data_IF_599741927179
#
_entry.id   IF_599741927179
#
_cell.length_a   1.000
_cell.length_b   1.000
_cell.length_c   1.000
_cell.angle_alpha   90.00
_cell.angle_beta   90.00
_cell.angle_gamma   90.00
#
_symmetry.space_group_name_H-M   'P 1'
#
loop_
_entity.id
_entity.type
_entity.pdbx_description
1 polymer ?
#
# COMPACT_ATOMS: atom_id res chain seq x y z
N UNK A 1 -68.53 0.75 41.44
CA UNK A 1 -67.94 1.04 40.57
C UNK A 1 -66.60 1.86 41.09
N UNK A 2 -65.47 1.24 40.27
CA UNK A 2 -64.14 1.19 40.75
C UNK A 2 -63.32 2.20 39.64
N UNK A 3 -62.60 3.80 39.75
CA UNK A 3 -62.00 4.12 39.47
C UNK A 3 -60.23 4.27 40.40
N UNK A 4 -58.95 3.52 39.14
CA UNK A 4 -57.89 3.29 39.67
C UNK A 4 -57.09 4.47 39.70
N UNK A 5 -56.37 4.57 40.42
CA UNK A 5 -55.08 5.56 40.72
C UNK A 5 -53.99 5.00 40.25
N UNK A 6 -52.94 6.44 39.51
CA UNK A 6 -52.14 5.76 39.03
C UNK A 6 -50.69 6.58 39.58
N UNK A 7 -49.67 5.45 39.30
CA UNK A 7 -48.56 5.92 40.12
C UNK A 7 -47.38 6.50 39.23
N UNK A 8 -46.79 7.79 39.40
CA UNK A 8 -45.83 8.22 38.36
C UNK A 8 -44.61 8.28 39.58
N UNK A 9 -43.56 7.20 39.15
CA UNK A 9 -42.22 6.96 39.34
C UNK A 9 -41.49 8.21 38.79
N UNK A 10 -40.63 8.37 39.63
CA UNK A 10 -39.62 9.74 39.59
C UNK A 10 -38.00 9.06 39.67
N UNK A 11 -37.33 9.00 38.51
CA UNK A 11 -35.89 8.48 39.03
C UNK A 11 -35.06 9.56 38.39
N UNK A 12 -34.53 10.75 39.04
CA UNK A 12 -32.99 11.36 38.56
C UNK A 12 -32.01 10.37 39.06
N UNK A 13 -31.30 10.69 38.09
CA UNK A 13 -29.83 10.10 38.42
C UNK A 13 -28.80 11.56 38.50
N UNK A 14 -27.65 11.14 39.41
CA UNK A 14 -27.00 12.17 39.92
C UNK A 14 -25.70 11.64 39.80
N UNK A 15 -24.61 12.62 38.94
CA UNK A 15 -23.74 12.94 38.40
C UNK A 15 -22.51 12.96 39.61
N UNK A 16 -22.08 11.97 40.04
CA UNK A 16 -20.95 11.99 41.77
C UNK A 16 -19.35 12.55 41.21
N UNK A 17 -18.85 13.07 42.05
CA UNK A 17 -17.29 13.74 41.48
C UNK A 17 -16.44 13.38 42.71
N UNK A 18 -15.56 13.25 42.51
CA UNK A 18 -13.97 12.98 43.54
C UNK A 18 -13.31 11.44 43.13
N UNK A 19 -12.26 11.59 42.94
CA UNK A 19 -11.31 12.11 43.81
C UNK A 19 -9.78 11.33 43.32
N UNK A 20 -9.03 12.75 43.51
CA UNK A 20 -7.24 12.73 42.71
C UNK A 20 -6.52 12.04 44.38
N UNK A 21 -5.69 11.02 43.66
CA UNK A 21 -4.47 10.66 44.55
C UNK A 21 -4.37 9.05 43.82
N UNK A 22 -3.04 8.88 43.59
CA UNK A 22 -1.47 8.20 43.67
C UNK A 22 -0.26 8.04 42.33
N UNK A 23 0.15 9.38 42.90
CA UNK A 23 1.90 9.71 42.05
C UNK A 23 2.28 8.16 42.90
N UNK A 24 2.87 7.06 41.82
CA UNK A 24 4.65 6.84 42.64
C UNK A 24 4.72 5.71 41.49
N UNK A 25 5.03 6.18 39.97
CA UNK A 25 6.00 5.02 39.30
C UNK A 25 6.95 5.32 38.04
N UNK A 26 8.33 5.78 38.35
CA UNK A 26 9.21 6.44 37.75
C UNK A 26 10.14 5.06 36.84
N UNK A 27 9.79 5.28 35.50
CA UNK A 27 10.44 4.21 34.68
C UNK A 27 10.58 4.79 32.94
N UNK A 28 11.47 5.25 32.87
CA UNK A 28 12.22 5.63 31.43
C UNK A 28 10.81 5.57 29.76
N UNK A 29 10.57 6.76 29.61
CA UNK A 29 10.46 6.45 28.31
C UNK A 29 10.88 8.05 27.74
N UNK A 30 12.09 8.32 26.91
CA UNK A 30 12.11 8.99 26.05
C UNK A 30 11.08 10.12 24.99
N UNK A 31 10.47 11.01 25.29
CA UNK A 31 9.43 11.58 24.33
C UNK A 31 9.92 11.87 23.07
N UNK A 32 9.95 10.72 22.18
CA UNK A 32 9.91 11.11 20.52
C UNK A 32 8.75 12.14 20.30
N UNK A 33 9.19 13.62 20.10
CA UNK A 33 8.15 14.65 19.82
C UNK A 33 7.13 14.64 19.11
N UNK A 34 6.09 13.34 18.77
CA UNK A 34 5.21 13.50 17.64
C UNK A 34 4.67 15.34 17.64
N UNK A 35 5.10 16.20 16.68
CA UNK A 35 4.27 17.35 16.87
C UNK A 35 3.47 17.19 15.73
N UNK A 36 2.07 17.47 16.32
CA UNK A 36 0.45 17.02 15.42
C UNK A 36 0.80 18.49 15.23
N UNK A 37 0.82 18.70 13.57
CA UNK A 37 0.80 19.50 12.25
C UNK A 37 -0.78 19.61 12.17
N UNK A 38 -1.41 20.21 12.96
CA UNK A 38 -2.97 20.38 12.60
C UNK A 38 -3.34 20.07 11.01
N UNK A 39 -4.17 18.93 10.66
CA UNK A 39 -4.06 18.45 9.69
C UNK A 39 -5.17 19.68 8.50
N UNK A 40 -4.88 20.43 7.20
CA UNK A 40 -5.75 21.02 7.08
C UNK A 40 -6.33 19.80 5.93
N UNK A 41 -7.87 19.29 5.88
CA UNK A 41 -8.09 19.01 4.93
C UNK A 41 -7.79 19.69 3.70
N UNK A 42 -7.38 18.53 2.66
CA UNK A 42 -6.81 18.56 1.61
C UNK A 42 -8.20 18.65 0.82
N UNK A 43 -8.59 19.70 -0.36
CA UNK A 43 -9.74 20.01 -0.48
C UNK A 43 -9.50 19.77 -2.27
N UNK A 44 -9.62 18.55 -2.13
CA UNK A 44 -9.51 17.24 -3.66
C UNK A 44 -11.07 18.36 -4.63
N UNK A 45 -10.58 19.29 -5.12
CA UNK A 45 -11.39 19.91 -6.46
C UNK A 45 -11.25 18.37 -7.53
N UNK A 46 -12.65 18.18 -7.85
CA UNK A 46 -13.12 17.69 -9.15
C UNK A 46 -12.14 18.15 -10.40
N UNK A 47 -11.49 17.21 -10.94
CA UNK A 47 -10.93 17.83 -12.03
C UNK A 47 -10.64 16.52 -12.75
N UNK A 48 -10.12 16.75 -14.20
CA UNK A 48 -10.38 15.84 -15.41
C UNK A 48 -9.56 14.60 -15.15
N UNK A 49 -9.66 13.43 -15.90
CA UNK A 49 -9.18 11.96 -15.55
C UNK A 49 -7.72 12.41 -15.97
N UNK A 50 -7.21 13.17 -16.38
CA UNK A 50 -6.11 13.28 -17.16
C UNK A 50 -4.58 13.98 -16.01
N UNK A 51 -5.08 13.36 -15.10
CA UNK A 51 -4.21 13.84 -14.24
C UNK A 51 -2.75 12.96 -14.50
N UNK A 52 -1.21 13.82 -14.63
CA UNK A 52 -0.29 13.52 -15.13
C UNK A 52 -0.27 12.28 -16.02
N UNK A 53 -0.29 12.90 -17.33
CA UNK A 53 -0.68 11.78 -18.50
C UNK A 53 -0.35 12.73 -19.49
N UNK A 54 0.21 12.20 -20.43
CA UNK A 54 1.30 12.56 -21.62
C UNK A 54 0.17 12.46 -22.95
N UNK A 55 -1.00 11.87 -22.53
CA UNK A 55 -2.08 11.07 -23.86
C UNK A 55 -1.96 9.94 -23.56
N UNK A 56 -2.75 8.81 -24.43
CA UNK A 56 -2.67 8.14 -24.85
C UNK A 56 -1.55 7.34 -26.42
N UNK A 57 -0.84 6.57 -25.94
CA UNK A 57 -0.11 5.64 -26.59
C UNK A 57 -1.11 5.32 -28.08
N UNK A 58 -0.77 5.17 -28.97
CA UNK A 58 -1.19 5.30 -30.54
C UNK A 58 -1.24 3.49 -30.54
N UNK A 59 -0.31 2.87 -29.91
CA UNK A 59 -0.05 1.43 -30.34
C UNK A 59 -0.71 0.92 -29.32
N UNK A 60 -1.12 0.87 -27.83
CA UNK A 60 -1.29 0.39 -26.50
C UNK A 60 -2.95 1.13 -26.71
N UNK A 61 -2.95 2.17 -26.55
CA UNK A 61 -4.27 2.72 -26.27
C UNK A 61 -4.48 2.74 -24.81
N UNK A 62 -3.00 3.07 -23.98
CA UNK A 62 -2.91 2.99 -22.67
C UNK A 62 -2.64 4.60 -22.52
N UNK A 63 -2.92 5.55 -21.45
CA UNK A 63 -2.58 5.96 -20.68
C UNK A 63 -1.05 6.57 -20.45
N UNK A 64 0.20 7.27 -20.91
CA UNK A 64 1.24 7.58 -20.83
C UNK A 64 1.27 8.41 -19.57
N UNK A 65 1.89 8.06 -18.53
CA UNK A 65 2.06 9.21 -17.45
C UNK A 65 3.17 9.86 -17.58
N UNK A 66 3.09 11.17 -16.95
CA UNK A 66 3.69 12.61 -17.28
C UNK A 66 4.69 12.76 -15.94
N UNK A 67 4.52 12.16 -15.14
CA UNK A 67 5.47 11.96 -13.42
C UNK A 67 6.22 10.75 -13.19
N UNK A 68 6.62 10.26 -14.00
CA UNK A 68 7.26 8.87 -13.88
C UNK A 68 8.44 8.91 -13.02
N UNK A 69 8.34 10.22 -12.38
CA UNK A 69 9.90 10.15 -11.42
C UNK A 69 8.83 10.46 -9.82
N UNK A 70 8.03 10.65 -9.81
CA UNK A 70 7.20 10.86 -8.87
C UNK A 70 6.97 9.92 -7.84
N UNK A 71 7.17 10.05 -6.43
CA UNK A 71 6.55 8.65 -5.36
C UNK A 71 5.45 8.58 -5.32
N UNK A 72 4.74 9.33 -5.84
CA UNK A 72 2.94 9.28 -6.53
C UNK A 72 2.58 8.99 -7.77
N UNK A 73 3.63 8.23 -8.55
CA UNK A 73 3.36 8.01 -10.05
C UNK A 73 2.51 6.91 -10.09
N UNK A 74 1.71 6.95 -10.79
CA UNK A 74 0.24 5.81 -10.78
C UNK A 74 0.33 5.42 -12.29
N UNK A 75 0.66 4.02 -12.38
CA UNK A 75 0.34 2.97 -13.01
C UNK A 75 -0.53 1.75 -12.74
N UNK A 76 -1.49 1.65 -13.50
CA UNK A 76 -2.12 0.30 -13.33
C UNK A 76 -2.39 -0.02 -15.10
N UNK A 77 -3.73 -1.17 -14.84
CA UNK A 77 -3.97 -1.99 -16.68
C UNK A 77 -4.49 -0.68 -17.84
N UNK A 78 -4.75 0.80 -16.85
CA UNK A 78 -4.98 2.00 -18.03
C UNK A 78 -3.58 2.99 -18.16
N UNK A 79 -2.73 2.80 -17.24
CA UNK A 79 -1.54 3.51 -17.23
C UNK A 79 -0.38 2.74 -17.58
N UNK A 80 0.65 3.68 -18.12
CA UNK A 80 1.99 3.19 -18.71
C UNK A 80 2.66 4.19 -18.42
N UNK A 81 4.62 3.62 -18.22
CA UNK A 81 5.20 4.45 -18.26
C UNK A 81 5.73 4.36 -19.47
N UNK A 82 6.32 5.68 -19.33
CA UNK A 82 7.14 5.89 -20.77
C UNK A 82 8.25 4.81 -20.97
N UNK A 83 8.19 4.81 -22.39
CA UNK A 83 9.42 4.07 -23.15
C UNK A 83 10.83 4.25 -22.18
N UNK A 84 11.85 3.59 -22.06
CA UNK A 84 13.14 3.49 -21.48
C UNK A 84 12.91 3.64 -19.96
N UNK A 85 11.94 4.35 -19.39
CA UNK A 85 11.54 4.35 -18.52
C UNK A 85 12.36 3.36 -17.20
N UNK A 86 13.68 4.05 -16.62
CA UNK A 86 14.15 3.24 -15.36
C UNK A 86 14.57 3.98 -14.15
N UNK A 87 14.33 4.11 -12.58
CA UNK A 87 14.91 4.82 -12.11
C UNK A 87 16.14 5.07 -12.04
N UNK A 88 16.57 6.29 -11.89
CA UNK A 88 17.80 6.60 -11.42
C UNK A 88 18.38 6.35 -10.21
N UNK A 89 17.95 6.33 -9.10
CA UNK A 89 18.07 6.50 -8.09
C UNK A 89 17.84 4.97 -7.28
N UNK A 90 18.19 3.53 -7.75
CA UNK A 90 17.51 2.56 -7.39
C UNK A 90 19.11 1.65 -5.98
N UNK A 91 18.48 1.55 -4.90
CA UNK A 91 20.00 0.82 -4.44
C UNK A 91 18.98 -0.37 -3.18
N UNK A 92 19.97 -0.82 -2.79
CA UNK A 92 19.69 -2.58 -2.33
C UNK A 92 19.19 -2.01 -1.24
N UNK A 93 17.89 -2.19 -0.44
CA UNK A 93 17.53 -2.50 1.09
C UNK A 93 18.23 -3.17 1.87
N UNK A 94 19.09 -2.71 2.92
CA UNK A 94 19.89 -3.67 4.06
C UNK A 94 18.80 -4.88 4.51
N UNK A 95 18.26 -5.20 3.85
CA UNK A 95 16.99 -6.20 4.86
C UNK A 95 17.19 -7.93 4.32
N UNK A 96 16.46 -8.93 4.84
CA UNK A 96 16.90 -10.17 3.99
C UNK A 96 16.06 -10.28 3.02
N UNK A 97 16.50 -10.93 2.06
CA UNK A 97 16.06 -10.83 0.73
C UNK A 97 16.13 -12.21 0.05
N UNK A 98 15.22 -12.87 -0.78
CA UNK A 98 14.96 -13.93 -1.12
C UNK A 98 15.66 -14.53 -2.60
N UNK A 99 15.83 -13.59 -3.18
CA UNK A 99 16.68 -13.28 -4.38
C UNK A 99 18.24 -13.11 -4.20
N UNK A 100 18.83 -13.79 -5.28
CA UNK A 100 20.65 -14.07 -4.70
C UNK A 100 20.68 -12.36 -4.91
N UNK A 101 21.90 -11.65 -4.20
CA UNK A 101 22.75 -10.82 -4.55
C UNK A 101 23.03 -10.35 -5.54
N UNK A 102 22.98 -8.91 -6.50
CA UNK A 102 22.83 -8.42 -7.75
C UNK A 102 21.98 -8.81 -8.61
N UNK A 103 20.60 -9.29 -8.13
CA UNK A 103 19.50 -9.84 -8.85
C UNK A 103 18.83 -8.15 -8.23
N UNK A 104 17.96 -7.92 -9.81
CA UNK A 104 17.27 -6.59 -9.95
C UNK A 104 15.69 -6.44 -9.08
N UNK A 105 15.61 -7.79 -8.40
CA UNK A 105 14.23 -8.16 -7.58
C UNK A 105 15.04 -7.65 -6.12
N UNK A 106 16.07 -7.07 -6.50
CA UNK A 106 16.30 -6.90 -4.64
C UNK A 106 16.47 -5.08 -4.63
N UNK A 107 16.51 -4.53 -5.46
CA UNK A 107 16.66 -2.90 -5.69
C UNK A 107 14.80 -2.25 -5.73
N UNK A 108 15.07 -1.05 -4.67
CA UNK A 108 13.77 0.14 -4.56
C UNK A 108 14.70 0.95 -5.01
N UNK A 109 14.09 2.01 -4.91
CA UNK A 109 14.07 3.43 -4.96
C UNK A 109 14.75 3.93 -3.62
N UNK A 110 15.60 5.00 -3.59
CA UNK A 110 16.67 5.03 -2.38
C UNK A 110 15.42 5.44 -1.29
N UNK A 111 14.54 6.26 -1.62
CA UNK A 111 13.46 6.70 -0.48
C UNK A 111 12.61 5.57 0.22
N UNK A 112 11.97 4.23 -0.65
CA UNK A 112 11.64 3.49 -0.58
C UNK A 112 12.43 2.77 0.05
N UNK A 113 14.04 2.24 -0.31
CA UNK A 113 14.22 0.89 0.11
C UNK A 113 14.88 1.69 1.89
N UNK A 114 14.92 2.91 1.76
CA UNK A 114 15.59 3.34 3.58
C UNK A 114 13.81 3.10 4.29
N UNK A 115 13.00 3.65 3.39
CA UNK A 115 11.55 3.02 4.31
C UNK A 115 11.55 1.64 4.54
N UNK A 116 12.16 0.71 3.11
CA UNK A 116 11.71 -0.53 3.96
C UNK A 116 12.50 -1.09 5.05
N UNK A 117 13.74 -0.64 5.30
CA UNK A 117 14.46 -1.49 6.36
C UNK A 117 14.07 -0.78 7.61
N UNK A 118 13.23 0.40 7.39
CA UNK A 118 12.38 0.95 8.93
C UNK A 118 11.05 -0.27 9.32
N UNK A 119 10.52 -0.13 8.06
CA UNK A 119 9.25 -1.13 8.41
C UNK A 119 10.04 -2.35 8.87
N UNK A 120 10.98 -3.28 8.59
CA UNK A 120 11.87 -4.20 8.74
C UNK A 120 11.89 -4.41 10.17
N UNK A 121 13.11 -3.42 10.47
CA UNK A 121 13.43 -3.06 11.88
C UNK A 121 12.65 -3.02 12.80
N UNK A 122 11.07 -2.50 12.73
CA UNK A 122 10.16 -2.14 13.56
C UNK A 122 9.20 -3.86 13.71
N UNK A 123 9.16 -4.29 12.71
CA UNK A 123 8.87 -6.13 12.60
C UNK A 123 9.78 -6.32 13.50
N UNK A 124 10.92 -6.67 13.49
CA UNK A 124 11.72 -7.18 14.41
C UNK A 124 12.36 -6.86 15.77
N UNK A 125 11.43 -6.38 16.37
CA UNK A 125 11.14 -5.50 16.88
C UNK A 125 10.58 -6.17 18.48
N UNK A 126 8.52 -6.74 16.87
CA UNK A 126 8.20 -7.57 17.85
C UNK A 126 8.27 -8.99 17.56
N UNK A 127 9.28 -9.20 17.44
CA UNK A 127 10.02 -10.52 16.90
C UNK A 127 9.18 -11.04 15.79
N UNK A 128 8.87 -10.44 14.72
CA UNK A 128 8.42 -10.75 13.21
C UNK A 128 9.53 -10.75 12.39
N UNK A 129 9.26 -11.50 11.87
CA UNK A 129 10.57 -11.92 10.43
C UNK A 129 10.18 -11.72 9.42
N UNK A 130 10.14 -10.57 8.67
CA UNK A 130 9.83 -10.42 7.00
C UNK A 130 11.30 -10.62 6.64
N UNK A 131 11.08 -10.90 5.26
CA UNK A 131 11.55 -11.51 3.83
C UNK A 131 11.40 -10.69 3.30
N UNK A 132 12.21 -9.93 1.90
CA UNK A 132 12.05 -8.96 0.39
C UNK A 132 11.75 -10.35 -0.15
N UNK A 133 11.20 -10.18 -1.54
CA UNK A 133 10.73 -11.29 -2.60
C UNK A 133 11.17 -10.39 -3.92
N UNK A 134 10.70 -9.88 -4.06
CA UNK A 134 10.66 -8.45 -5.35
C UNK A 134 10.26 -7.46 -5.51
N UNK A 135 11.46 -6.80 -5.57
CA UNK A 135 11.76 -5.48 -5.65
C UNK A 135 11.62 -4.64 -7.25
N UNK A 136 11.94 -4.04 -7.60
CA UNK A 136 12.65 -3.54 -9.03
C UNK A 136 12.33 -4.18 -10.35
N UNK A 137 11.61 -4.44 -11.44
CA UNK A 137 11.50 -5.07 -12.35
C UNK A 137 11.84 -4.14 -13.37
N UNK A 138 12.74 -4.52 -14.28
CA UNK A 138 12.81 -3.26 -15.70
C UNK A 138 11.53 -4.19 -16.58
N UNK A 139 11.40 -3.33 -17.49
CA UNK A 139 10.29 -3.36 -18.76
C UNK A 139 10.58 -4.65 -19.64
N UNK A 140 11.67 -5.05 -19.84
CA UNK A 140 11.84 -6.19 -21.03
C UNK A 140 11.89 -7.06 -19.83
N UNK A 141 11.81 -6.99 -18.80
CA UNK A 141 11.81 -8.63 -18.06
C UNK A 141 10.39 -8.76 -17.65
N UNK A 142 9.60 -7.69 -17.82
CA UNK A 142 8.27 -7.48 -17.70
C UNK A 142 7.54 -8.25 -18.79
N UNK A 143 8.07 -7.60 -19.99
CA UNK A 143 7.74 -8.05 -21.50
C UNK A 143 7.74 -9.95 -21.49
N UNK A 144 9.22 -10.29 -21.17
CA UNK A 144 9.63 -11.98 -20.85
C UNK A 144 8.25 -12.39 -20.01
N UNK A 145 7.81 -12.00 -18.78
CA UNK A 145 6.95 -12.10 -17.94
C UNK A 145 5.54 -13.15 -18.43
N UNK A 146 5.32 -11.66 -19.50
CA UNK A 146 3.79 -11.12 -19.61
C UNK A 146 3.37 -12.52 -21.31
N UNK A 147 4.99 -12.01 -22.01
CA UNK A 147 4.92 -13.44 -23.02
C UNK A 147 4.92 -15.15 -22.47
N UNK A 148 5.69 -15.00 -21.47
CA UNK A 148 5.51 -16.43 -20.73
C UNK A 148 4.26 -16.93 -20.59
N UNK A 149 3.33 -15.78 -19.94
CA UNK A 149 1.88 -16.15 -19.78
C UNK A 149 1.37 -16.30 -20.51
N UNK A 150 1.16 -15.57 -21.64
CA UNK A 150 0.40 -15.51 -22.76
C UNK A 150 0.60 -17.25 -23.64
N UNK A 151 1.63 -17.39 -23.59
CA UNK A 151 2.15 -18.64 -24.81
C UNK A 151 1.52 -19.97 -23.53
N UNK A 152 1.57 -20.19 -22.14
CA UNK A 152 1.41 -20.69 -21.25
C UNK A 152 -0.20 -21.14 -20.76
N UNK A 153 -0.68 -20.17 -20.84
CA UNK A 153 -1.91 -19.37 -20.11
C UNK A 153 -3.36 -18.76 -21.20
N UNK A 154 -2.84 -18.36 -22.52
CA UNK A 154 -3.60 -18.05 -23.24
C UNK A 154 -3.88 -16.37 -22.55
N UNK A 155 -4.02 -15.48 -23.99
CA UNK A 155 -4.07 -13.90 -23.88
C UNK A 155 -4.80 -13.19 -22.71
N UNK A 156 -5.99 -13.75 -22.92
CA UNK A 156 -7.42 -13.65 -21.91
C UNK A 156 -6.77 -13.43 -20.44
N UNK A 157 -6.17 -14.97 -20.04
CA UNK A 157 -5.85 -15.36 -18.94
C UNK A 157 -4.28 -13.97 -18.08
N UNK A 158 -3.80 -13.96 -19.26
CA UNK A 158 -2.57 -13.04 -18.89
C UNK A 158 -2.88 -11.46 -18.61
N UNK A 159 -3.91 -10.99 -19.32
CA UNK A 159 -4.63 -9.60 -19.37
C UNK A 159 -5.10 -9.59 -17.98
N UNK A 160 -5.53 -10.73 -17.43
CA UNK A 160 -6.10 -10.54 -16.50
C UNK A 160 -4.91 -10.53 -15.33
N UNK A 161 -4.29 -11.73 -14.93
CA UNK A 161 -3.85 -11.51 -13.94
C UNK A 161 -1.91 -11.30 -13.93
N UNK A 162 -1.87 -10.70 -15.16
CA UNK A 162 -0.24 -10.08 -15.40
C UNK A 162 -0.77 -8.86 -15.88
N UNK A 163 0.43 -8.07 -15.22
CA UNK A 163 0.42 -6.66 -15.73
C UNK A 163 1.31 -6.70 -17.01
N UNK A 164 0.37 -5.76 -17.92
CA UNK A 164 1.36 -4.99 -19.51
C UNK A 164 2.78 -4.64 -19.49
N UNK A 165 3.68 -4.42 -20.34
CA UNK A 165 5.03 -4.36 -19.75
C UNK A 165 4.47 -2.76 -19.70
N UNK A 166 5.20 -1.98 -18.99
CA UNK A 166 4.73 -0.70 -18.48
C UNK A 166 4.23 -0.34 -17.94
N UNK A 167 3.15 -1.36 -17.49
CA UNK A 167 1.75 -0.74 -16.45
C UNK A 167 2.08 -1.44 -14.92
N UNK A 168 3.50 -2.61 -14.95
CA UNK A 168 4.03 -2.77 -13.41
C UNK A 168 4.23 -2.20 -12.65
N UNK A 169 4.20 -1.57 -11.76
CA UNK A 169 4.28 -0.77 -10.17
C UNK A 169 5.63 -1.31 -9.83
N UNK A 170 6.17 -2.79 -9.73
CA UNK A 170 7.88 -2.84 -9.94
C UNK A 170 8.65 -1.81 -10.72
N UNK A 171 8.34 -1.74 -12.23
CA UNK A 171 9.11 -1.05 -12.70
C UNK A 171 9.39 0.53 -12.20
N UNK A 172 8.49 0.83 -11.24
CA UNK A 172 8.81 2.00 -10.57
C UNK A 172 9.78 2.21 -9.57
N UNK A 173 9.78 0.81 -8.92
CA UNK A 173 11.09 1.07 -7.91
C UNK A 173 10.78 1.55 -6.65
N UNK A 174 9.26 1.04 -6.65
CA UNK A 174 8.56 1.99 -5.57
C UNK A 174 7.22 0.90 -4.63
N UNK A 175 7.64 -0.56 -5.29
CA UNK A 175 6.70 -1.92 -4.81
C UNK A 175 8.03 -2.85 -4.72
N UNK A 176 7.26 -3.28 -3.63
CA UNK A 176 8.02 -4.81 -2.92
C UNK A 176 7.21 -5.58 -2.39
N UNK A 177 7.30 -6.69 -2.98
CA UNK A 177 6.74 -7.97 -2.75
C UNK A 177 7.63 -8.58 -1.48
N UNK A 178 6.75 -8.52 -0.39
CA UNK A 178 7.03 -9.48 0.89
C UNK A 178 6.81 -10.72 1.70
N UNK A 179 7.07 -11.48 2.40
CA UNK A 179 6.65 -12.39 2.59
C UNK A 179 7.58 -12.71 4.31
N UNK A 180 7.49 -13.89 4.84
CA UNK A 180 8.03 -14.27 6.11
C UNK A 180 9.05 -15.17 6.00
N UNK A 181 9.99 -14.89 7.07
CA UNK A 181 11.25 -15.58 6.59
C UNK A 181 11.35 -17.43 7.09
N UNK A 182 11.64 -17.87 6.02
CA UNK A 182 11.80 -19.40 6.37
C UNK A 182 10.45 -20.15 5.95
N UNK A 183 9.37 -19.38 5.70
CA UNK A 183 8.15 -19.83 5.40
C UNK A 183 7.60 -20.14 3.52
N UNK A 184 7.85 -20.78 3.02
CA UNK A 184 7.71 -21.06 1.59
C UNK A 184 6.28 -20.86 1.39
N UNK A 185 5.34 -21.74 2.03
CA UNK A 185 3.84 -22.14 2.17
C UNK A 185 2.99 -20.67 1.89
N UNK A 186 3.84 -19.60 2.80
CA UNK A 186 2.67 -18.25 2.48
C UNK A 186 3.28 -17.26 1.26
N UNK A 187 4.69 -17.63 0.65
CA UNK A 187 5.21 -16.60 -0.48
C UNK A 187 4.35 -16.37 -1.35
N UNK A 188 4.16 -14.90 -1.73
CA UNK A 188 3.48 -14.49 -2.67
C UNK A 188 2.08 -15.24 -2.87
N UNK A 189 1.41 -15.08 -1.47
CA UNK A 189 -0.10 -15.90 -1.26
C UNK A 189 -0.93 -15.09 -0.25
N UNK A 190 -2.31 -14.86 -0.62
CA UNK A 190 -2.76 -14.47 0.32
C UNK A 190 -2.82 -14.83 1.88
N UNK A 191 -2.53 -16.41 2.13
CA UNK A 191 -2.24 -16.87 3.39
C UNK A 191 -0.95 -15.84 4.17
N UNK A 192 -0.02 -15.32 3.41
CA UNK A 192 0.96 -14.44 4.15
C UNK A 192 0.06 -13.11 4.75
N UNK A 193 -0.96 -12.91 4.30
CA UNK A 193 -1.96 -11.94 5.57
C UNK A 193 -2.40 -12.30 6.51
N UNK A 194 -3.17 -13.63 6.79
CA UNK A 194 -3.19 -14.16 8.04
C UNK A 194 -1.82 -14.58 8.93
N UNK A 195 -0.87 -14.26 8.52
CA UNK A 195 0.37 -14.67 9.19
C UNK A 195 0.50 -13.56 10.41
N UNK A 196 0.68 -13.66 11.51
CA UNK A 196 1.76 -12.48 12.37
C UNK A 196 2.33 -11.41 11.63
N UNK A 197 3.36 -11.74 10.89
CA UNK A 197 3.96 -10.76 9.73
C UNK A 197 2.69 -9.80 8.99
N UNK A 198 1.97 -10.86 8.01
CA UNK A 198 1.03 -10.16 7.20
C UNK A 198 -0.07 -9.08 7.99
N UNK A 199 0.02 -9.17 9.04
CA UNK A 199 -1.28 -8.47 10.22
C UNK A 199 -0.62 -7.48 10.65
N UNK A 200 1.24 -7.21 10.86
CA UNK A 200 1.91 -6.85 10.98
C UNK A 200 1.99 -5.32 10.41
N UNK A 201 2.11 -5.84 8.73
CA UNK A 201 2.34 -5.11 7.44
C UNK A 201 1.23 -4.58 7.23
N UNK A 202 -0.11 -5.26 7.31
CA UNK A 202 -1.47 -4.20 7.16
C UNK A 202 -1.70 -3.52 8.09
N UNK A 203 -1.18 -3.43 9.30
CA UNK A 203 -1.42 -2.74 10.64
C UNK A 203 -0.60 -1.21 10.66
N UNK A 204 0.72 -1.48 10.08
CA UNK A 204 1.60 -0.81 10.03
C UNK A 204 3.01 -0.11 9.22
N UNK A 205 2.51 -0.69 8.19
CA UNK A 205 3.20 -0.48 6.89
C UNK A 205 2.85 0.97 6.67
N UNK A 206 1.72 1.53 7.09
CA UNK A 206 1.42 2.67 6.61
C UNK A 206 2.79 4.31 7.24
N UNK A 207 2.69 3.65 8.78
CA UNK A 207 3.59 4.37 9.10
C UNK A 207 4.93 4.47 8.68
N UNK A 208 5.77 3.87 7.75
CA UNK A 208 6.46 3.59 6.95
C UNK A 208 6.58 4.27 5.35
N UNK A 209 5.16 4.57 5.32
CA UNK A 209 5.26 5.01 3.93
C UNK A 209 4.50 4.25 2.91
N UNK A 210 4.54 2.65 3.78
CA UNK A 210 4.24 1.96 2.41
C UNK A 210 2.42 1.47 2.41
N UNK A 211 1.70 1.37 1.52
CA UNK A 211 0.58 0.48 1.54
C UNK A 211 0.01 -1.07 1.22
N UNK A 212 -0.66 -1.90 1.23
CA UNK A 212 -1.20 -3.20 0.77
C UNK A 212 -1.70 -2.37 -0.41
N UNK A 213 -0.78 -2.37 -1.91
CA UNK A 213 -1.49 -1.76 -2.87
C UNK A 213 -3.20 -2.63 -3.46
N UNK A 214 -3.37 -3.72 -2.97
CA UNK A 214 -4.25 -4.13 -3.94
C UNK A 214 -5.05 -5.04 -2.00
N UNK A 215 -6.10 -4.50 -1.57
CA UNK A 215 -6.90 -5.14 -0.40
C UNK A 215 -7.82 -5.39 -1.22
N UNK A 216 -8.03 -6.33 0.34
CA UNK A 216 -9.46 -7.37 0.03
C UNK A 216 -10.39 -6.39 -0.34
N UNK A 217 -11.45 -6.85 -0.91
CA UNK A 217 -12.78 -6.24 -1.15
C UNK A 217 -12.68 -4.82 -2.11
N UNK A 218 -11.60 -4.73 -2.78
CA UNK A 218 -11.07 -3.75 -3.64
C UNK A 218 -10.47 -4.17 -5.05
N UNK A 219 -11.14 -4.85 -5.50
CA UNK A 219 -10.66 -6.05 -6.96
C UNK A 219 -11.24 -5.28 -8.11
N UNK A 220 -12.76 -4.75 -7.94
CA UNK A 220 -13.29 -3.83 -8.89
C UNK A 220 -13.10 -2.59 -9.15
N UNK A 221 -11.66 -2.21 -7.78
CA UNK A 221 -11.68 -0.88 -8.42
C UNK A 221 -9.82 -0.77 -8.90
N UNK A 222 -9.35 -2.21 -8.30
CA UNK A 222 -7.81 -2.09 -8.67
C UNK A 222 -7.84 -3.10 -9.88
N UNK A 223 -8.54 -4.00 -10.05
CA UNK A 223 -8.66 -4.99 -11.12
C UNK A 223 -7.53 -5.99 -10.81
N UNK A 224 -7.39 -5.74 -9.85
CA UNK A 224 -5.58 -7.33 -9.04
C UNK A 224 -6.88 -7.98 -7.92
N UNK A 225 -6.43 -8.93 -7.77
CA UNK A 225 -6.73 -9.50 -6.19
C UNK A 225 -6.54 -9.05 -5.46
N UNK A 226 -6.74 -9.69 -4.25
CA UNK A 226 -6.05 -9.15 -2.80
C UNK A 226 -4.46 -9.98 -2.89
N UNK A 227 -3.83 -8.91 -2.76
CA UNK A 227 -2.54 -9.35 -2.70
C UNK A 227 -1.55 -8.99 -1.44
N UNK A 228 -2.06 -9.60 -0.39
CA UNK A 228 -1.21 -8.44 0.84
C UNK A 228 0.16 -8.28 1.12
N UNK A 229 1.29 -9.45 0.59
CA UNK A 229 2.70 -8.88 0.21
C UNK A 229 2.99 -8.03 -1.02
N UNK A 230 2.23 -7.41 -1.51
CA UNK A 230 2.74 -6.93 -2.82
C UNK A 230 2.30 -4.86 -1.70
N UNK A 231 3.13 -4.31 -1.34
CA UNK A 231 3.59 -3.10 -0.52
C UNK A 231 4.09 -2.10 -1.58
N UNK A 232 3.69 -0.72 -1.74
CA UNK A 232 3.58 0.11 -2.86
C UNK A 232 3.94 1.19 -1.90
N UNK A 233 4.99 1.88 -2.14
CA UNK A 233 5.79 3.02 -1.35
C UNK A 233 4.67 4.25 -2.16
N UNK A 234 4.26 5.16 -1.04
CA UNK A 234 3.59 6.27 -1.26
C UNK A 234 3.99 7.70 -0.36
N UNK A 235 5.28 7.43 0.59
CA UNK A 235 5.37 8.35 1.37
C UNK A 235 4.32 8.39 2.65
N UNK A 236 4.62 8.76 3.72
CA UNK A 236 4.14 8.88 4.92
C UNK A 236 3.08 9.23 5.02
N UNK A 237 2.64 10.66 4.46
CA UNK A 237 1.61 11.15 4.91
C UNK A 237 0.53 10.53 3.93
N UNK A 238 0.66 10.10 2.44
CA UNK A 238 -0.19 10.01 1.82
C UNK A 238 -0.76 7.86 2.31
N UNK A 239 0.02 7.85 2.55
CA UNK A 239 -0.10 5.89 3.00
C UNK A 239 -0.95 6.22 4.22
N UNK A 240 -0.61 7.17 5.34
CA UNK A 240 -1.31 7.10 6.64
C UNK A 240 -2.51 7.19 6.17
N UNK A 241 -3.18 8.04 5.21
CA UNK A 241 -4.07 8.77 4.73
C UNK A 241 -5.13 7.85 4.27
N UNK A 242 -4.56 6.86 3.36
CA UNK A 242 -5.20 5.96 2.47
C UNK A 242 -5.36 5.08 3.59
N UNK A 243 -4.38 4.65 4.55
CA UNK A 243 -5.18 3.46 5.89
C UNK A 243 -6.13 3.71 6.74
N UNK A 244 -6.27 5.21 7.12
CA UNK A 244 -6.91 6.02 8.08
C UNK A 244 -8.48 5.93 7.38
N UNK A 245 -8.24 6.09 5.91
CA UNK A 245 -9.47 6.23 5.38
C UNK A 245 -10.26 4.79 4.04
N UNK A 246 -9.14 3.83 4.27
CA UNK A 246 -9.39 2.60 3.89
C UNK A 246 -9.94 2.64 2.57
N UNK A 247 -9.16 3.64 1.95
CA UNK A 247 -8.85 3.84 0.42
C UNK A 247 -7.44 3.16 -0.67
N UNK A 248 -8.18 3.16 -1.29
CA UNK A 248 -6.77 2.54 -2.66
C UNK A 248 -6.26 3.74 -3.21
N UNK A 249 -5.24 3.28 -3.79
CA UNK A 249 -4.40 4.75 -4.42
C UNK A 249 -5.44 5.10 -5.60
N UNK A 250 -6.23 4.51 -6.36
CA UNK A 250 -6.82 4.59 -7.36
C UNK A 250 -7.87 5.67 -6.48
N UNK A 251 -8.48 5.21 -5.74
CA UNK A 251 -9.66 6.49 -4.93
C UNK A 251 -9.01 7.47 -4.64
N UNK A 252 -7.73 7.44 -3.83
CA UNK A 252 -7.17 8.88 -3.65
C UNK A 252 -7.35 9.86 -4.78
N UNK A 253 -6.85 9.45 -6.25
CA UNK A 253 -6.84 9.96 -7.25
C UNK A 253 -8.42 10.38 -7.88
N UNK A 254 -9.28 9.51 -7.21
CA UNK A 254 -10.99 10.10 -7.88
C UNK A 254 -11.15 8.70 -8.81
N UNK A 255 -10.34 8.05 -8.34
CA UNK A 255 -10.49 6.48 -9.51
C UNK A 255 -11.34 5.75 -9.19
N UNK A 256 -12.59 5.09 -9.94
CA UNK A 256 -12.98 3.35 -9.30
C UNK A 256 -12.67 2.69 -10.64
N UNK A 257 -12.86 2.57 -11.81
CA UNK A 257 -12.14 1.46 -12.59
C UNK A 257 -13.47 1.86 -14.03
N UNK A 258 -12.60 1.44 -14.96
CA UNK A 258 -11.52 1.06 -15.72
C UNK A 258 -10.98 3.10 -16.33
N UNK A 259 -10.18 3.81 -15.03
CA UNK A 259 -10.33 5.37 -15.49
C UNK A 259 -11.55 6.03 -15.50
N UNK A 260 -12.81 5.75 -14.90
CA UNK A 260 -13.95 6.50 -14.60
C UNK A 260 -13.70 7.57 -13.72
N UNK A 261 -14.02 8.75 -13.71
CA UNK A 261 -14.44 9.66 -12.26
C UNK A 261 -15.79 8.90 -11.77
N UNK A 262 -15.28 9.36 -10.21
CA UNK A 262 -16.36 9.26 -9.41
C UNK A 262 -17.07 11.29 -9.61
#
# INVERSE_FOLDING_TARGET
MKKTVLFLLLVTVLVGCISQEVLSARGAQGKLGLVFLEKKPLEIKRVEPDYFTQGKDPETGLYIVSNENDILVYVNKYRQLPDGYEPEDLTEPNVWHYSPEGDNRRLLRKEASEALELLFEAASEEGIRLVAVSGYRSHERQAAIYASNVASKGQTHADQFSAKPGTSEHQTGLAMDVSVEGNDEVLLSQRFGETEAGMFVATHAHRFGYIIRYPEGKEEITGYNYEPWHLRYVGQEVATELYERELTLEEYFGFDYPGNER
#
